data_IF_629163089923
#
_entry.id   IF_629163089923
#
_cell.length_a   1.000
_cell.length_b   1.000
_cell.length_c   1.000
_cell.angle_alpha   90.00
_cell.angle_beta   90.00
_cell.angle_gamma   90.00
#
_symmetry.space_group_name_H-M   'P 1'
#
loop_
_entity.id
_entity.type
_entity.pdbx_description
1 polymer ?
#
# COMPACT_ATOMS: atom_id res chain seq x y z
N UNK A 1 -26.98 -8.24 5.89
CA UNK A 1 -26.28 -7.09 6.11
C UNK A 1 -25.95 -6.54 4.92
N UNK A 2 -27.05 -4.78 4.37
CA UNK A 2 -26.35 -4.02 2.82
C UNK A 2 -25.69 -3.98 3.90
N UNK A 3 -24.31 -3.76 2.88
CA UNK A 3 -22.90 -3.00 3.18
C UNK A 3 -22.65 -1.79 2.38
N UNK A 4 -22.73 -0.43 3.75
CA UNK A 4 -23.19 0.93 3.56
C UNK A 4 -21.91 1.41 2.58
N UNK A 5 -21.95 1.58 1.09
CA UNK A 5 -20.73 1.36 0.22
C UNK A 5 -19.53 2.39 0.38
N UNK A 6 -20.34 3.77 0.80
CA UNK A 6 -19.61 4.78 1.20
C UNK A 6 -18.56 4.72 2.31
N UNK A 7 -19.32 3.77 3.57
CA UNK A 7 -18.33 3.40 4.38
C UNK A 7 -17.28 2.61 4.48
N UNK A 8 -17.93 1.52 3.84
CA UNK A 8 -16.88 0.63 3.08
C UNK A 8 -15.00 1.20 2.63
N UNK A 9 -15.92 2.44 1.15
CA UNK A 9 -14.65 2.82 0.99
C UNK A 9 -14.08 3.89 1.66
N UNK A 10 -14.34 4.62 2.94
CA UNK A 10 -14.03 5.27 3.41
C UNK A 10 -13.03 4.51 4.55
N UNK A 11 -13.14 3.59 5.15
CA UNK A 11 -12.62 2.19 6.12
C UNK A 11 -11.30 2.16 5.31
N UNK A 12 -11.36 1.27 3.87
CA UNK A 12 -10.69 0.81 3.16
C UNK A 12 -9.34 2.08 3.34
N UNK A 13 -10.00 3.10 2.74
CA UNK A 13 -8.62 4.22 1.86
C UNK A 13 -8.27 4.55 3.88
N UNK A 14 -8.93 4.96 4.86
CA UNK A 14 -8.15 5.14 5.92
C UNK A 14 -7.02 4.10 6.22
N UNK A 15 -8.06 2.66 6.04
CA UNK A 15 -6.77 1.52 6.52
C UNK A 15 -5.65 1.77 5.62
N UNK A 16 -5.97 1.74 4.35
CA UNK A 16 -4.51 1.60 3.75
C UNK A 16 -3.40 2.74 3.57
N UNK A 17 -4.31 3.89 4.33
CA UNK A 17 -3.28 5.53 4.53
C UNK A 17 -2.77 4.83 6.13
N UNK A 18 -3.14 4.51 6.96
CA UNK A 18 -2.40 3.84 7.86
C UNK A 18 -1.24 2.96 7.70
N UNK A 19 -1.82 1.87 7.22
CA UNK A 19 -0.74 0.33 6.55
C UNK A 19 0.51 1.00 5.94
N UNK A 20 0.39 2.02 4.43
CA UNK A 20 1.20 2.85 4.08
C UNK A 20 1.99 2.98 5.20
N UNK A 21 1.45 4.35 6.12
CA UNK A 21 2.74 4.73 6.94
C UNK A 21 3.10 3.31 7.62
N UNK A 22 2.77 2.76 8.51
CA UNK A 22 3.06 1.62 8.92
C UNK A 22 4.39 0.98 8.22
N UNK A 23 4.03 0.40 7.28
CA UNK A 23 5.15 -0.14 5.90
C UNK A 23 6.44 0.82 5.99
N UNK A 24 6.04 1.84 6.04
CA UNK A 24 7.45 3.30 6.03
C UNK A 24 8.09 2.77 7.09
N UNK A 25 7.41 3.23 8.28
CA UNK A 25 8.10 3.16 9.52
C UNK A 25 8.76 1.81 9.52
N UNK A 26 8.42 0.49 9.46
CA UNK A 26 8.78 -0.62 9.36
C UNK A 26 10.13 -1.16 8.03
N UNK A 27 10.18 -0.59 7.09
CA UNK A 27 10.87 -0.08 6.03
C UNK A 27 12.19 0.37 6.92
N UNK A 28 11.76 1.32 7.26
CA UNK A 28 13.08 2.24 7.94
C UNK A 28 14.10 1.44 9.04
N UNK A 29 12.96 0.72 9.91
CA UNK A 29 13.53 -0.53 10.70
C UNK A 29 14.14 -1.36 10.63
N UNK A 30 13.69 -2.08 9.18
CA UNK A 30 14.78 -3.08 8.59
C UNK A 30 15.62 -2.19 8.25
N UNK A 31 15.93 -1.64 7.79
CA UNK A 31 17.50 -0.55 7.06
C UNK A 31 18.19 -0.07 8.10
N UNK A 32 17.55 0.11 9.47
CA UNK A 32 17.99 0.84 10.69
C UNK A 32 18.93 -0.59 11.43
N UNK A 33 18.49 -1.89 10.86
CA UNK A 33 19.22 -2.93 11.12
C UNK A 33 19.72 -3.29 10.78
N UNK A 34 19.84 -3.21 9.67
CA UNK A 34 20.84 -3.81 8.42
C UNK A 34 20.24 -5.06 8.05
N UNK A 35 18.76 -5.12 8.32
CA UNK A 35 18.02 -6.59 8.26
C UNK A 35 17.71 -6.90 6.67
N UNK A 36 17.88 -5.71 5.52
CA UNK A 36 17.38 -5.51 4.17
C UNK A 36 17.45 -6.67 3.29
N UNK A 37 18.18 -7.88 3.58
CA UNK A 37 18.18 -8.85 2.89
C UNK A 37 18.98 -10.07 4.17
N UNK A 38 17.75 -10.06 5.03
CA UNK A 38 17.31 -11.34 6.06
C UNK A 38 16.63 -12.55 5.47
N UNK A 39 15.87 -12.02 4.44
CA UNK A 39 15.12 -12.52 3.63
C UNK A 39 15.88 -12.37 2.04
N UNK A 40 16.38 -13.36 1.30
CA UNK A 40 17.23 -13.13 0.57
C UNK A 40 16.56 -13.25 -1.01
N UNK A 41 15.09 -14.75 -0.69
CA UNK A 41 13.70 -14.65 -1.59
C UNK A 41 13.20 -13.93 -1.57
N UNK A 42 11.94 -13.51 -2.63
CA UNK A 42 10.66 -12.84 -2.85
C UNK A 42 9.96 -13.91 -3.89
N UNK A 43 8.48 -13.91 -3.44
CA UNK A 43 7.93 -13.47 -2.55
C UNK A 43 8.03 -14.60 -1.42
N UNK A 44 8.66 -15.54 -1.33
CA UNK A 44 9.00 -16.43 -0.48
C UNK A 44 10.23 -16.10 0.99
N UNK A 45 10.60 -16.29 1.81
CA UNK A 45 11.32 -15.24 2.79
C UNK A 45 12.21 -16.79 3.59
N UNK A 46 13.23 -16.94 2.91
CA UNK A 46 14.22 -18.50 3.71
C UNK A 46 13.78 -19.59 3.03
N UNK A 47 12.78 -19.41 1.33
CA UNK A 47 12.20 -21.00 0.85
C UNK A 47 11.04 -20.90 1.76
N UNK A 48 10.41 -19.98 2.46
CA UNK A 48 9.13 -20.46 3.22
C UNK A 48 8.26 -19.04 3.18
N UNK A 49 6.83 -19.82 2.66
CA UNK A 49 5.62 -18.59 3.25
C UNK A 49 5.63 -18.18 4.81
N UNK A 50 5.77 -18.91 5.83
CA UNK A 50 5.87 -17.95 7.21
C UNK A 50 7.66 -18.85 7.58
N UNK A 51 8.51 -18.12 7.67
CA UNK A 51 9.94 -18.32 8.28
C UNK A 51 9.67 -18.73 9.87
N UNK A 52 10.81 -19.54 10.12
CA UNK A 52 11.27 -19.34 11.32
C UNK A 52 12.16 -18.20 11.56
N UNK A 53 10.95 -17.37 12.75
CA UNK A 53 11.44 -16.13 13.48
C UNK A 53 12.28 -16.13 14.35
N UNK A 54 13.55 -17.10 14.80
CA UNK A 54 14.60 -17.16 15.57
C UNK A 54 15.53 -16.12 15.07
N UNK A 55 15.76 -15.46 14.39
CA UNK A 55 16.50 -13.73 14.22
C UNK A 55 15.65 -12.47 13.98
N UNK A 56 15.75 -11.65 14.69
CA UNK A 56 15.04 -10.67 14.77
C UNK A 56 15.03 -9.85 13.94
N UNK A 57 15.99 -10.05 12.55
CA UNK A 57 16.22 -9.47 11.13
C UNK A 57 15.29 -9.64 10.20
N UNK A 58 15.07 -11.39 10.00
CA UNK A 58 14.13 -12.51 9.87
C UNK A 58 13.09 -11.52 10.23
N UNK A 59 12.54 -11.47 11.63
CA UNK A 59 10.96 -11.42 12.42
C UNK A 59 11.02 -9.62 11.21
N UNK A 60 11.68 -8.69 11.85
CA UNK A 60 11.51 -7.31 10.95
C UNK A 60 10.94 -7.34 9.81
N UNK A 61 11.98 -7.64 8.90
CA UNK A 61 11.78 -7.78 7.13
C UNK A 61 10.23 -8.48 6.76
N UNK A 62 10.30 -9.70 7.29
CA UNK A 62 8.57 -10.63 7.09
C UNK A 62 7.63 -9.89 7.73
N UNK A 63 7.72 -9.04 8.93
CA UNK A 63 6.41 -7.91 9.23
C UNK A 63 6.32 -6.87 8.36
N UNK A 64 7.61 -6.59 7.67
CA UNK A 64 7.85 -5.44 7.27
C UNK A 64 7.07 -5.66 5.75
N UNK A 65 6.92 -7.17 5.07
CA UNK A 65 6.19 -7.77 3.85
C UNK A 65 4.89 -7.91 4.13
N UNK A 66 4.50 -8.59 5.47
CA UNK A 66 3.18 -8.52 5.73
C UNK A 66 2.35 -7.44 5.40
N UNK A 67 3.09 -6.18 6.41
CA UNK A 67 2.39 -5.06 6.39
C UNK A 67 2.03 -4.55 5.24
N UNK A 68 2.95 -4.34 4.00
CA UNK A 68 3.21 -4.03 2.92
C UNK A 68 1.65 -5.08 1.83
N UNK A 69 1.74 -6.23 2.10
CA UNK A 69 0.71 -7.01 1.49
C UNK A 69 -0.61 -6.36 1.89
N UNK A 70 -1.37 -6.32 3.76
CA UNK A 70 -2.16 -5.76 4.19
C UNK A 70 -2.66 -3.97 3.21
N UNK A 71 -1.22 -3.15 3.17
CA UNK A 71 -1.05 -1.96 2.19
C UNK A 71 -1.83 -2.56 0.66
N UNK A 72 -1.27 -3.21 -0.07
CA UNK A 72 -1.95 -3.31 -1.03
C UNK A 72 -3.33 -3.96 -1.29
N UNK A 73 -3.95 -4.74 0.00
CA UNK A 73 -5.00 -5.29 -0.09
C UNK A 73 -6.05 -4.29 -0.21
N UNK A 74 -5.59 -2.72 1.06
CA UNK A 74 -6.71 -2.58 1.28
C UNK A 74 -6.65 -0.85 -0.02
N UNK A 75 -5.60 -0.83 -0.56
CA UNK A 75 -5.39 -0.24 -1.61
C UNK A 75 -6.32 -0.47 -2.76
N UNK A 76 -5.98 -1.58 -2.87
CA UNK A 76 -6.83 -2.91 -4.12
C UNK A 76 -8.07 -3.06 -4.02
N UNK A 77 -8.91 -3.07 -2.73
CA UNK A 77 -10.08 -3.02 -2.02
C UNK A 77 -11.14 -1.58 -2.35
N UNK A 78 -9.60 0.03 -2.14
CA UNK A 78 -10.28 1.20 -2.77
C UNK A 78 -10.58 1.42 -3.52
N UNK A 79 -9.41 0.52 -4.79
CA UNK A 79 -9.93 0.81 -6.30
C UNK A 79 -10.99 0.18 -6.89
N UNK A 80 -11.16 -1.31 -6.63
CA UNK A 80 -12.67 -1.95 -6.84
C UNK A 80 -13.32 -1.25 -5.87
N UNK A 81 -13.58 -0.76 -5.00
CA UNK A 81 -14.82 0.38 -4.71
C UNK A 81 -15.22 1.80 -6.00
N UNK A 82 -13.99 2.15 -5.65
CA UNK A 82 -14.05 3.11 -7.20
C UNK A 82 -14.77 2.60 -7.86
N UNK A 83 -14.13 2.03 -8.80
CA UNK A 83 -14.72 1.29 -9.86
C UNK A 83 -16.09 1.31 -9.96
N UNK A 84 -16.61 0.60 -8.63
CA UNK A 84 -17.70 -0.79 -8.93
C UNK A 84 -18.84 0.28 -8.72
N UNK A 85 -18.26 0.93 -7.30
CA UNK A 85 -19.78 1.70 -6.82
C UNK A 85 -19.83 3.17 -6.86
N UNK A 86 -18.71 4.19 -7.62
CA UNK A 86 -18.39 5.42 -7.62
C UNK A 86 -17.71 5.96 -9.07
N UNK A 87 -18.86 5.22 -9.93
CA UNK A 87 -17.86 5.64 -11.62
C UNK A 87 -18.22 6.93 -11.85
N UNK A 88 -19.31 8.00 -11.21
CA UNK A 88 -19.96 9.32 -11.19
C UNK A 88 -18.78 10.29 -10.71
N UNK A 89 -17.89 9.45 -9.64
CA UNK A 89 -16.84 9.99 -9.36
C UNK A 89 -15.89 10.10 -9.90
N UNK A 90 -15.23 10.33 -10.93
CA UNK A 90 -14.17 10.12 -11.83
C UNK A 90 -12.92 10.38 -11.16
N UNK A 91 -12.89 11.90 -10.79
CA UNK A 91 -11.93 12.23 -9.76
C UNK A 91 -11.30 11.10 -8.48
N UNK A 92 -12.24 10.41 -7.83
CA UNK A 92 -11.80 9.83 -6.63
C UNK A 92 -11.54 8.20 -7.66
N UNK A 93 -12.00 7.65 -8.59
CA UNK A 93 -11.70 6.76 -9.72
C UNK A 93 -10.30 6.80 -9.94
N UNK A 94 -9.93 8.10 -10.88
CA UNK A 94 -8.78 8.16 -11.04
C UNK A 94 -7.34 8.50 -9.68
N UNK A 95 -7.61 9.10 -8.92
CA UNK A 95 -6.85 9.42 -7.56
C UNK A 95 -6.73 7.70 -7.56
N UNK A 96 -7.60 6.69 -7.28
CA UNK A 96 -7.61 5.21 -6.94
C UNK A 96 -6.61 4.48 -7.90
N UNK A 97 -6.79 4.77 -9.08
CA UNK A 97 -5.90 3.95 -10.33
C UNK A 97 -4.83 3.95 -9.84
N UNK A 98 -4.19 5.81 -9.73
CA UNK A 98 -2.92 6.02 -9.88
C UNK A 98 -2.11 5.55 -8.21
N UNK A 99 -2.86 5.87 -7.36
CA UNK A 99 -2.51 5.29 -5.57
C UNK A 99 -2.25 3.44 -5.92
N UNK A 100 -3.11 2.94 -6.87
CA UNK A 100 -2.32 1.44 -6.83
C UNK A 100 -1.41 1.36 -8.08
N UNK A 101 -1.44 2.39 -9.30
CA UNK A 101 -0.10 2.20 -10.29
C UNK A 101 0.78 2.17 -9.39
N UNK A 102 1.18 3.53 -8.39
CA UNK A 102 2.16 3.45 -7.46
C UNK A 102 2.81 2.53 -6.83
N UNK A 103 1.86 2.56 -5.95
CA UNK A 103 2.01 0.74 -5.22
C UNK A 103 2.55 -0.06 -6.03
N UNK A 104 1.93 -0.52 -7.02
CA UNK A 104 2.53 -1.27 -7.55
C UNK A 104 3.86 -1.51 -8.39
N UNK A 105 4.25 -0.33 -8.62
CA UNK A 105 5.54 0.39 -8.80
C UNK A 105 6.64 0.25 -7.77
N UNK A 106 6.02 0.27 -6.43
CA UNK A 106 6.80 0.15 -5.26
C UNK A 106 7.32 -0.71 -5.09
N UNK A 107 6.24 -1.87 -4.86
CA UNK A 107 6.30 -3.28 -4.98
C UNK A 107 7.41 -3.64 -5.88
N UNK A 108 7.25 -3.76 -7.21
CA UNK A 108 8.19 -4.25 -8.27
C UNK A 108 9.52 -3.59 -7.78
N UNK A 109 9.85 -2.23 -7.24
CA UNK A 109 11.31 -1.75 -6.70
C UNK A 109 11.63 -1.99 -5.35
N UNK A 110 10.84 -2.94 -5.19
CA UNK A 110 11.21 -3.34 -3.34
C UNK A 110 11.73 -4.87 -3.53
N UNK A 111 11.00 -5.43 -4.24
CA UNK A 111 11.57 -6.93 -4.98
C UNK A 111 13.45 -6.04 -5.61
N UNK A 112 13.33 -5.44 -6.60
CA UNK A 112 14.66 -5.24 -6.72
C UNK A 112 15.85 -4.61 -5.77
N UNK A 113 15.37 -4.04 -4.48
CA UNK A 113 16.57 -3.77 -3.94
C UNK A 113 17.43 -5.20 -3.32
N UNK A 114 16.57 -6.33 -3.18
CA UNK A 114 16.79 -7.37 -3.05
C UNK A 114 17.70 -7.68 -3.83
N UNK A 115 17.72 -7.84 -5.15
CA UNK A 115 18.57 -8.35 -6.59
C UNK A 115 19.61 -7.56 -6.60
N UNK A 116 19.51 -6.00 -6.08
CA UNK A 116 20.86 -5.56 -6.36
C UNK A 116 21.43 -4.81 -4.80
N UNK A 117 21.49 -6.06 -3.82
CA UNK A 117 22.17 -5.94 -2.34
C UNK A 117 22.05 -4.62 -1.88
N UNK A 118 20.84 -4.09 -2.04
CA UNK A 118 20.53 -2.91 -1.29
C UNK A 118 21.26 -1.86 -1.79
N UNK A 119 21.80 -1.42 -2.97
CA UNK A 119 21.95 -0.47 -3.63
C UNK A 119 21.70 0.66 -3.34
N UNK A 120 22.46 1.63 -3.16
CA UNK A 120 21.71 2.90 -1.90
C UNK A 120 20.58 3.88 -3.42
N UNK A 121 20.85 3.73 -4.27
CA UNK A 121 20.00 5.03 -5.13
C UNK A 121 19.11 3.67 -5.26
N UNK A 122 18.77 2.59 -5.38
CA UNK A 122 17.38 1.82 -5.59
C UNK A 122 16.44 1.42 -4.10
N UNK A 123 17.25 1.63 -3.11
CA UNK A 123 17.03 1.88 -1.54
C UNK A 123 16.34 3.21 -1.23
N UNK A 124 16.75 4.40 -2.00
CA UNK A 124 16.55 5.32 -2.14
C UNK A 124 14.91 5.76 -3.25
N UNK A 125 15.09 5.18 -4.01
CA UNK A 125 14.08 5.34 -4.81
C UNK A 125 12.89 4.27 -4.48
N UNK A 126 12.89 3.35 -3.77
CA UNK A 126 12.15 2.48 -3.51
C UNK A 126 11.46 3.28 -1.84
N UNK A 127 12.32 4.14 -1.13
CA UNK A 127 11.54 4.74 -0.25
C UNK A 127 10.16 6.20 -0.48
N UNK A 128 11.31 7.11 -1.70
CA UNK A 128 10.55 8.36 -2.64
C UNK A 128 9.30 7.55 -3.09
N UNK A 129 9.40 6.60 -3.48
CA UNK A 129 8.08 5.71 -3.96
C UNK A 129 6.75 5.25 -2.75
N UNK A 130 7.80 4.96 -1.56
CA UNK A 130 6.80 4.32 -0.90
C UNK A 130 6.19 5.83 -0.04
N UNK A 131 6.80 6.72 0.06
CA UNK A 131 6.18 8.22 0.42
C UNK A 131 5.17 8.94 -0.62
N UNK A 132 5.24 8.16 -1.95
CA UNK A 132 4.70 8.48 -3.27
C UNK A 132 3.16 7.65 -2.70
N UNK A 133 3.61 6.66 -2.18
CA UNK A 133 2.08 5.25 -2.34
C UNK A 133 1.57 5.95 -0.78
N UNK A 134 2.23 6.32 0.18
CA UNK A 134 1.73 7.21 1.86
C UNK A 134 0.72 8.35 0.86
N UNK A 135 1.32 9.33 0.24
CA UNK A 135 0.62 10.56 0.04
C UNK A 135 -0.99 10.24 -1.07
N UNK A 136 -0.38 9.45 -1.76
CA UNK A 136 -1.72 9.11 -2.73
C UNK A 136 -2.98 8.52 -2.07
N UNK A 137 -2.53 7.50 -1.11
CA UNK A 137 -3.66 6.61 0.04
C UNK A 137 -4.36 7.86 0.78
N UNK A 138 -3.49 8.95 1.02
CA UNK A 138 -3.63 9.70 1.63
C UNK A 138 -4.85 10.71 1.28
N UNK A 139 -4.82 10.86 0.20
CA UNK A 139 -5.35 12.01 -1.01
C UNK A 139 -6.77 11.19 -0.99
N UNK A 140 -6.95 10.06 -1.22
CA UNK A 140 -7.91 9.45 -1.76
C UNK A 140 -8.70 9.19 -0.52
N UNK A 141 -7.86 8.89 1.15
CA UNK A 141 -8.84 9.29 1.97
C UNK A 141 -9.46 10.48 2.37
N UNK A 142 -8.70 11.48 2.03
CA UNK A 142 -9.49 12.50 2.54
C UNK A 142 -10.57 13.42 1.25
N UNK A 143 -10.26 12.70 -0.01
CA UNK A 143 -11.24 12.59 -1.08
C UNK A 143 -12.85 11.69 -0.55
N UNK A 144 -12.31 10.60 -0.35
CA UNK A 144 -13.48 9.55 0.08
C UNK A 144 -14.61 10.45 1.36
N UNK A 145 -13.84 11.23 2.14
CA UNK A 145 -14.63 11.84 2.94
C UNK A 145 -15.28 13.59 2.83
N UNK A 146 -15.15 13.94 1.46
CA UNK A 146 -16.15 14.78 0.95
C UNK A 146 -17.15 15.00 0.73
N UNK A 147 -18.81 15.41 0.33
CA UNK A 147 -19.57 14.80 0.13
C UNK A 147 -19.52 15.19 -1.37
N UNK A 148 -20.25 14.15 -1.93
CA UNK A 148 -20.37 13.87 -2.93
C UNK A 148 -20.95 15.16 -3.81
N UNK A 149 -20.53 16.00 -5.27
CA UNK A 149 -20.83 16.74 -6.32
C UNK A 149 -22.38 16.95 -6.02
N UNK A 150 -23.18 18.42 -6.78
CA UNK A 150 -24.23 17.79 -7.10
C UNK A 150 -24.44 17.13 -8.13
N UNK A 151 -23.90 16.99 -9.38
CA UNK A 151 -23.33 16.05 -10.52
C UNK A 151 -23.63 14.81 -10.32
N UNK A 152 -22.92 14.51 -9.56
CA UNK A 152 -22.73 13.47 -8.92
C UNK A 152 -23.94 12.54 -8.27
N UNK A 153 -24.60 13.12 -7.68
CA UNK A 153 -25.58 13.01 -6.70
C UNK A 153 -26.90 12.71 -8.00
N UNK A 154 -27.12 13.07 -9.31
CA UNK A 154 -27.67 13.78 -10.40
C UNK A 154 -27.66 12.48 -11.02
N UNK A 155 -26.60 11.97 -11.49
CA UNK A 155 -26.13 10.02 -11.77
C UNK A 155 -26.39 9.52 -10.97
N UNK A 156 -27.04 9.16 -9.74
CA UNK A 156 -26.96 7.92 -9.37
C UNK A 156 -28.68 7.90 -8.76
N UNK A 157 -29.34 9.22 -9.25
CA UNK A 157 -30.84 8.57 -9.38
C UNK A 157 -31.67 8.10 -10.26
#
# INVERSE_FOLDING_TARGET
MRIDRRRFLRTMAILGAIFAYATIVLGGTVRGMGAGLACPDWPLCNGSLVPSVGDAGVLVEYVHRLVAVLTGLFVLFTLLAAILWFRSEMGLVTLSIVSFAVLATQVGVGWVTITTENDPAIVTLHLALGTATLAAALIVAMVSLWPPSAASVALDR
#
